data_IF_909495832884
#
_entry.id   IF_909495832884
#
_cell.length_a   1.000
_cell.length_b   1.000
_cell.length_c   1.000
_cell.angle_alpha   90.00
_cell.angle_beta   90.00
_cell.angle_gamma   90.00
#
_symmetry.space_group_name_H-M   'P 1'
#
loop_
_entity.id
_entity.type
_entity.pdbx_description
1 polymer ?
#
# COMPACT_ATOMS: atom_id res chain seq x y z
N UNK A 1 -13.72 -30.94 2.02
CA UNK A 1 -12.94 -30.24 2.15
C UNK A 1 -11.21 -30.80 1.75
N UNK A 2 -11.65 -30.63 0.25
CA UNK A 2 -10.18 -31.69 -0.30
C UNK A 2 -8.63 -30.47 -0.24
N UNK A 3 -7.84 -30.69 0.02
CA UNK A 3 -6.60 -30.84 0.46
C UNK A 3 -5.84 -30.39 -1.20
N UNK A 4 -6.00 -29.03 -1.31
CA UNK A 4 -4.90 -28.87 -2.73
C UNK A 4 -3.64 -29.12 -2.36
N UNK A 5 -3.18 -30.04 -2.31
CA UNK A 5 -1.61 -30.32 -2.20
C UNK A 5 -1.22 -29.94 -3.93
N UNK A 6 -0.99 -28.14 -3.37
CA UNK A 6 -0.36 -27.56 -4.41
C UNK A 6 1.25 -28.00 -4.61
N UNK A 7 1.12 -28.43 -5.91
CA UNK A 7 2.54 -29.16 -6.20
C UNK A 7 3.83 -28.21 -6.34
N UNK A 8 4.86 -28.00 -5.24
CA UNK A 8 5.76 -26.97 -5.46
C UNK A 8 6.42 -27.10 -6.77
N UNK A 9 6.26 -25.91 -7.53
CA UNK A 9 7.06 -26.12 -8.39
C UNK A 9 8.16 -26.18 -8.50
N UNK A 10 9.11 -27.19 -8.85
CA UNK A 10 10.32 -27.25 -9.15
C UNK A 10 10.51 -26.83 -10.42
N UNK A 11 11.42 -26.07 -10.61
CA UNK A 11 12.56 -25.60 -11.90
C UNK A 11 12.56 -27.23 -12.51
N UNK A 12 11.69 -27.94 -13.21
CA UNK A 12 12.42 -28.81 -14.00
C UNK A 12 12.21 -28.27 -15.08
N UNK A 13 12.76 -29.13 -16.19
CA UNK A 13 12.84 -28.97 -17.59
C UNK A 13 11.79 -29.27 -17.91
N UNK A 14 10.68 -28.88 -18.34
CA UNK A 14 9.51 -29.19 -18.35
C UNK A 14 9.46 -27.70 -19.77
N UNK A 15 9.73 -28.23 -21.23
CA UNK A 15 8.99 -27.11 -22.70
C UNK A 15 9.52 -26.20 -22.15
N UNK A 16 10.88 -25.32 -22.89
CA UNK A 16 11.32 -24.02 -23.05
C UNK A 16 10.40 -22.98 -22.65
N UNK A 17 10.06 -22.53 -22.28
CA UNK A 17 9.54 -21.56 -21.91
C UNK A 17 9.89 -20.19 -22.68
N UNK A 18 9.05 -19.50 -23.44
CA UNK A 18 9.49 -18.28 -24.31
C UNK A 18 9.69 -17.05 -23.48
N UNK A 19 9.17 -17.18 -22.12
CA UNK A 19 9.34 -16.12 -21.39
C UNK A 19 10.33 -16.07 -20.09
N UNK A 20 11.57 -15.97 -20.48
CA UNK A 20 12.55 -16.16 -19.30
C UNK A 20 12.33 -15.82 -18.00
N UNK A 21 11.09 -14.76 -17.59
CA UNK A 21 10.68 -14.45 -16.58
C UNK A 21 9.54 -14.83 -15.82
N UNK A 22 8.88 -15.75 -16.28
CA UNK A 22 7.22 -16.61 -15.90
C UNK A 22 7.43 -17.04 -14.85
N UNK A 23 8.51 -17.68 -14.42
CA UNK A 23 8.42 -18.44 -12.65
C UNK A 23 8.43 -17.00 -11.84
N UNK A 24 8.96 -15.92 -12.19
CA UNK A 24 8.95 -14.84 -11.27
C UNK A 24 7.51 -13.95 -10.63
N UNK A 25 7.41 -14.04 -12.08
CA UNK A 25 5.59 -13.52 -12.00
C UNK A 25 4.59 -14.12 -11.71
N UNK A 26 4.46 -15.37 -12.63
CA UNK A 26 3.05 -16.66 -11.88
C UNK A 26 4.52 -18.27 -11.07
N UNK A 27 4.86 -18.17 -9.81
CA UNK A 27 5.52 -18.56 -9.07
C UNK A 27 4.37 -20.64 -9.08
N UNK A 28 3.06 -20.15 -8.63
CA UNK A 28 2.51 -21.15 -9.05
C UNK A 28 1.91 -21.55 -10.33
N UNK A 29 1.94 -21.00 -11.26
CA UNK A 29 1.85 -21.80 -12.49
C UNK A 29 2.96 -21.92 -13.60
N UNK A 30 2.93 -23.53 -13.81
CA UNK A 30 3.85 -24.23 -14.54
C UNK A 30 3.09 -23.55 -16.04
N UNK A 31 4.20 -23.40 -16.92
CA UNK A 31 3.73 -22.86 -18.12
C UNK A 31 3.81 -24.20 -19.12
N UNK A 32 2.65 -23.80 -19.69
CA UNK A 32 1.87 -25.12 -20.54
C UNK A 32 1.97 -23.93 -22.06
N UNK A 33 1.52 -24.82 -23.32
CA UNK A 33 1.68 -24.27 -24.93
C UNK A 33 0.26 -23.50 -24.70
N UNK A 34 -0.73 -25.10 -24.11
CA UNK A 34 -1.98 -24.27 -24.15
C UNK A 34 -2.65 -23.31 -23.12
N UNK A 35 -1.93 -23.34 -22.34
CA UNK A 35 -2.36 -21.90 -20.83
C UNK A 35 -3.10 -20.45 -22.03
N UNK A 36 -3.79 -20.27 -21.11
CA UNK A 36 -4.42 -19.16 -22.06
C UNK A 36 -3.73 -18.11 -22.05
N UNK A 37 -3.26 -17.47 -20.55
CA UNK A 37 -1.99 -16.62 -20.75
C UNK A 37 -0.98 -16.08 -21.81
N UNK A 38 -0.34 -16.60 -22.22
CA UNK A 38 0.35 -16.49 -23.63
C UNK A 38 -0.43 -15.89 -24.52
N UNK A 39 -1.56 -16.18 -24.81
CA UNK A 39 -2.85 -15.83 -25.95
C UNK A 39 -3.43 -14.35 -25.28
N UNK A 40 -3.18 -13.87 -23.97
CA UNK A 40 -3.59 -12.65 -23.62
C UNK A 40 -2.52 -11.19 -23.60
N UNK A 41 -1.55 -12.01 -23.77
CA UNK A 41 -0.39 -11.02 -23.50
C UNK A 41 -0.22 -9.91 -24.75
N UNK A 42 -0.80 -10.80 -25.96
CA UNK A 42 -0.80 -9.33 -27.10
C UNK A 42 -1.60 -8.45 -27.04
N UNK A 43 -2.88 -8.74 -26.46
CA UNK A 43 -3.51 -7.96 -25.65
C UNK A 43 -3.58 -6.87 -24.73
N UNK A 44 -2.85 -7.25 -23.70
CA UNK A 44 -2.69 -6.67 -22.90
C UNK A 44 -1.51 -5.58 -23.02
N UNK A 45 -0.55 -5.61 -23.79
CA UNK A 45 0.31 -5.18 -24.50
C UNK A 45 -0.17 -4.01 -25.49
N UNK A 46 -0.95 -4.50 -26.05
CA UNK A 46 -1.92 -3.21 -26.80
C UNK A 46 -2.44 -2.10 -25.84
N UNK A 47 -2.93 -2.54 -24.71
CA UNK A 47 -3.68 -2.12 -23.83
C UNK A 47 -2.62 -1.25 -23.18
N UNK A 48 -1.58 -1.45 -22.86
CA UNK A 48 -0.32 -0.67 -22.03
C UNK A 48 0.03 0.21 -22.94
N UNK A 49 0.34 0.03 -24.02
CA UNK A 49 0.88 0.77 -25.30
C UNK A 49 -0.19 2.32 -25.49
N UNK A 50 -1.55 2.07 -25.27
CA UNK A 50 -2.48 2.79 -26.23
C UNK A 50 -2.72 3.67 -24.51
N UNK A 51 -3.05 3.32 -23.31
CA UNK A 51 -2.61 4.29 -22.47
C UNK A 51 -1.50 4.89 -21.98
N UNK A 52 -1.62 5.96 -21.03
CA UNK A 52 -0.26 6.69 -20.55
C UNK A 52 0.39 6.39 -19.75
N UNK A 53 0.54 5.14 -19.72
CA UNK A 53 1.69 4.03 -19.00
C UNK A 53 2.84 4.15 -19.58
N UNK A 54 3.29 4.77 -20.38
CA UNK A 54 4.63 5.01 -21.12
C UNK A 54 5.65 5.32 -20.10
N UNK A 55 5.71 5.03 -19.55
CA UNK A 55 6.97 5.35 -17.99
C UNK A 55 7.77 5.31 -19.10
N UNK A 56 9.13 5.95 -18.78
CA UNK A 56 10.46 5.77 -19.23
C UNK A 56 10.85 4.67 -18.83
N UNK A 57 11.93 3.77 -19.58
CA UNK A 57 12.81 2.46 -18.84
C UNK A 57 13.77 3.13 -17.81
N UNK A 58 14.53 4.17 -17.22
CA UNK A 58 15.20 4.73 -16.46
C UNK A 58 14.52 4.63 -15.43
N UNK A 59 12.89 5.56 -15.13
CA UNK A 59 12.31 6.18 -14.05
C UNK A 59 11.89 3.99 -13.98
N UNK A 60 11.14 3.17 -14.79
CA UNK A 60 10.85 1.59 -14.48
C UNK A 60 12.19 1.04 -14.23
N UNK A 61 13.31 1.34 -14.26
CA UNK A 61 14.65 0.87 -14.06
C UNK A 61 14.51 1.12 -12.47
N UNK A 62 14.83 2.49 -11.93
CA UNK A 62 14.72 2.81 -10.56
C UNK A 62 13.28 2.77 -9.70
N UNK A 63 12.25 2.93 -10.19
CA UNK A 63 10.93 2.63 -9.21
C UNK A 63 10.66 0.81 -9.13
N UNK A 64 11.24 -0.09 -10.20
CA UNK A 64 10.49 -1.43 -10.14
C UNK A 64 9.47 -1.88 -10.28
N UNK A 65 8.51 -0.81 -10.66
CA UNK A 65 6.92 -0.65 -10.37
C UNK A 65 6.16 0.38 -11.83
N UNK A 66 5.25 -0.01 -11.88
CA UNK A 66 4.36 0.43 -12.49
C UNK A 66 2.82 0.70 -11.87
N UNK A 67 2.26 1.86 -12.09
CA UNK A 67 0.30 1.90 -11.79
C UNK A 67 -0.22 1.39 -12.40
N UNK A 68 -1.49 0.63 -12.00
CA UNK A 68 -2.74 0.17 -13.04
C UNK A 68 -3.52 1.03 -12.53
N UNK A 69 -4.36 1.33 -13.12
CA UNK A 69 -5.37 2.44 -12.50
C UNK A 69 -7.16 1.32 -13.13
N UNK A 70 -7.65 0.98 -12.43
CA UNK A 70 -8.56 0.05 -12.24
C UNK A 70 -9.99 0.63 -13.22
N UNK A 71 -10.19 2.49 -13.14
CA UNK A 71 -11.13 3.17 -13.64
C UNK A 71 -10.73 3.04 -14.83
N UNK A 72 -9.61 3.11 -15.53
CA UNK A 72 -9.00 3.03 -16.99
C UNK A 72 -9.37 1.48 -17.18
N UNK A 73 -9.14 0.39 -16.71
CA UNK A 73 -9.36 -0.97 -17.15
C UNK A 73 -11.01 -1.42 -17.52
N UNK A 74 -11.72 -0.87 -16.90
CA UNK A 74 -13.09 -1.24 -16.91
C UNK A 74 -13.69 0.20 -17.69
N UNK A 75 -13.03 0.79 -18.03
CA UNK A 75 -13.58 2.26 -19.12
C UNK A 75 -14.11 1.96 -20.62
N UNK A 76 -14.81 2.69 -20.85
CA UNK A 76 -15.52 2.40 -21.89
C UNK A 76 -14.12 3.05 -23.73
N UNK A 77 -12.96 3.24 -23.22
CA UNK A 77 -11.81 3.29 -24.35
C UNK A 77 -11.48 2.22 -24.87
N UNK A 78 -11.91 2.15 -26.07
CA UNK A 78 -11.62 1.12 -27.40
C UNK A 78 -10.37 0.14 -26.99
N UNK A 79 -9.82 0.03 -26.45
CA UNK A 79 -8.34 -0.62 -25.69
C UNK A 79 -8.78 -1.75 -24.79
N UNK A 80 -9.86 -0.46 -23.38
CA UNK A 80 -9.81 -1.30 -22.43
C UNK A 80 -11.19 -2.94 -23.02
N UNK A 81 -12.25 -2.25 -24.25
CA UNK A 81 -12.86 -2.81 -24.43
C UNK A 81 -12.67 -3.76 -25.47
N UNK A 82 -11.87 -3.64 -25.93
CA UNK A 82 -10.94 -4.95 -26.81
C UNK A 82 -10.05 -5.58 -25.59
N UNK A 83 -9.40 -5.13 -24.65
CA UNK A 83 -9.37 -6.37 -23.51
C UNK A 83 -10.13 -6.77 -22.76
N UNK A 84 -11.41 -6.47 -22.51
CA UNK A 84 -12.56 -7.11 -21.72
C UNK A 84 -13.40 -7.93 -22.60
N UNK A 85 -13.54 -7.77 -23.95
CA UNK A 85 -13.24 -8.53 -25.33
C UNK A 85 -12.47 -10.11 -25.21
N UNK A 86 -11.40 -9.91 -25.62
CA UNK A 86 -10.39 -10.92 -25.28
C UNK A 86 -10.16 -11.61 -24.03
N UNK A 87 -10.61 -10.95 -22.53
CA UNK A 87 -10.42 -11.72 -21.43
C UNK A 87 -11.91 -11.06 -20.97
N UNK A 88 -13.11 -12.03 -20.79
CA UNK A 88 -14.32 -11.68 -20.58
C UNK A 88 -14.29 -11.99 -18.85
N UNK A 89 -13.28 -13.08 -18.19
CA UNK A 89 -13.87 -13.51 -16.71
C UNK A 89 -12.76 -12.37 -15.87
N UNK A 90 -12.22 -11.46 -16.43
CA UNK A 90 -11.06 -10.44 -16.07
C UNK A 90 -11.43 -9.93 -14.47
N UNK A 91 -13.04 -9.37 -14.49
CA UNK A 91 -13.62 -8.97 -13.16
C UNK A 91 -13.26 -9.84 -12.16
N UNK A 92 -13.91 -10.97 -12.67
CA UNK A 92 -14.21 -12.66 -11.66
C UNK A 92 -12.90 -13.02 -11.14
N UNK A 93 -11.95 -13.06 -11.97
CA UNK A 93 -10.36 -13.36 -11.94
C UNK A 93 -9.79 -12.28 -10.87
N UNK A 94 -9.64 -11.00 -11.41
CA UNK A 94 -9.35 -10.39 -10.40
C UNK A 94 -9.88 -9.75 -9.26
N UNK A 95 -10.84 -10.91 -8.66
CA UNK A 95 -11.19 -10.73 -7.08
C UNK A 95 -10.94 -12.11 -6.65
N UNK A 96 -11.11 -13.05 -7.06
CA UNK A 96 -10.73 -14.59 -6.83
C UNK A 96 -9.05 -14.41 -6.71
N UNK A 97 -8.53 -14.09 -7.94
CA UNK A 97 -6.74 -14.14 -8.16
C UNK A 97 -6.03 -13.28 -8.20
N UNK A 98 -6.11 -11.88 -7.42
CA UNK A 98 -5.37 -10.76 -8.24
C UNK A 98 -4.38 -11.25 -8.11
N UNK A 99 -3.28 -11.64 -7.62
CA UNK A 99 -2.14 -11.98 -7.75
C UNK A 99 -1.21 -12.30 -8.84
N UNK A 100 -2.43 -13.41 -9.31
CA UNK A 100 -2.23 -13.69 -10.50
C UNK A 100 -2.21 -12.54 -11.88
N UNK A 101 -3.43 -12.00 -11.91
CA UNK A 101 -3.75 -10.67 -12.80
C UNK A 101 -2.90 -10.60 -13.01
N UNK A 102 -2.26 -9.41 -11.88
CA UNK A 102 -1.19 -8.53 -11.92
C UNK A 102 0.18 -9.15 -12.20
N UNK A 103 0.10 -10.38 -11.79
CA UNK A 103 1.29 -10.85 -12.37
C UNK A 103 1.71 -11.26 -14.04
N UNK A 104 0.31 -11.46 -14.41
CA UNK A 104 0.51 -11.37 -15.90
C UNK A 104 0.34 -10.01 -16.45
N UNK A 105 0.01 -8.87 -16.21
CA UNK A 105 -0.17 -7.80 -16.31
C UNK A 105 1.74 -7.48 -15.79
N UNK A 106 2.22 -7.82 -15.31
CA UNK A 106 3.75 -7.51 -15.13
C UNK A 106 4.48 -8.30 -16.01
N UNK A 107 4.10 -9.29 -16.27
CA UNK A 107 4.85 -10.21 -17.79
C UNK A 107 4.81 -9.54 -18.57
N UNK A 108 3.73 -9.08 -18.94
CA UNK A 108 3.99 -8.61 -20.42
C UNK A 108 4.37 -7.25 -20.35
N UNK A 109 4.48 -6.12 -19.19
CA UNK A 109 5.33 -5.07 -19.38
C UNK A 109 6.62 -5.05 -19.21
N UNK A 110 7.36 -6.87 -18.56
CA UNK A 110 8.46 -6.72 -18.63
C UNK A 110 9.06 -7.38 -20.16
N UNK A 111 7.79 -8.34 -20.72
CA UNK A 111 7.92 -8.38 -21.92
C UNK A 111 8.37 -7.61 -23.09
N UNK A 112 7.71 -6.60 -23.01
CA UNK A 112 7.92 -5.28 -23.74
C UNK A 112 9.24 -4.90 -23.95
N UNK A 113 9.65 -4.55 -22.47
CA UNK A 113 11.01 -4.03 -22.15
C UNK A 113 12.02 -4.97 -22.84
N UNK A 114 12.14 -6.03 -22.63
CA UNK A 114 12.97 -6.83 -23.33
C UNK A 114 13.01 -7.04 -25.00
N UNK A 115 12.00 -6.84 -25.62
CA UNK A 115 11.82 -6.62 -26.47
C UNK A 115 12.64 -5.64 -27.32
N UNK A 116 12.53 -4.24 -26.72
CA UNK A 116 13.22 -3.31 -26.78
C UNK A 116 15.19 -3.77 -26.90
N UNK A 117 15.63 -2.59 -27.19
CA UNK A 117 17.21 -2.76 -27.20
C UNK A 117 17.75 -2.06 -25.84
N UNK A 118 18.48 -2.61 -25.34
CA UNK A 118 19.40 -2.74 -24.10
C UNK A 118 18.36 -3.37 -22.80
N UNK A 119 17.05 -4.25 -23.38
CA UNK A 119 16.16 -4.90 -22.46
C UNK A 119 16.63 -5.90 -21.68
N UNK A 120 18.03 -6.05 -21.78
CA UNK A 120 18.00 -8.12 -21.70
C UNK A 120 18.51 -8.46 -20.18
N UNK A 121 18.78 -7.39 -19.18
CA UNK A 121 19.06 -7.72 -18.04
C UNK A 121 17.70 -6.73 -17.37
N UNK A 122 16.78 -6.55 -17.61
CA UNK A 122 15.81 -5.53 -16.64
C UNK A 122 15.38 -6.27 -15.80
N UNK A 123 15.39 -6.09 -14.45
CA UNK A 123 14.51 -5.94 -13.17
C UNK A 123 13.17 -6.41 -13.44
N UNK A 124 12.92 -7.06 -12.33
CA UNK A 124 11.22 -7.56 -12.60
C UNK A 124 10.63 -6.45 -11.87
N UNK A 125 9.52 -6.25 -13.04
CA UNK A 125 8.32 -5.10 -12.93
C UNK A 125 7.45 -4.92 -12.43
N UNK A 126 6.78 -4.46 -10.98
CA UNK A 126 5.79 -5.17 -10.16
C UNK A 126 4.25 -4.14 -10.85
N UNK A 127 3.15 -4.55 -11.27
CA UNK A 127 2.14 -3.71 -11.28
C UNK A 127 1.44 -3.77 -9.99
N UNK A 128 1.48 -2.59 -9.82
CA UNK A 128 0.50 -1.40 -8.73
C UNK A 128 -0.84 -1.25 -8.69
N UNK A 129 -1.89 -1.78 -8.32
CA UNK A 129 -3.31 -1.48 -8.87
C UNK A 129 -3.70 0.10 -7.53
N UNK A 130 -4.17 0.74 -8.62
CA UNK A 130 -4.59 2.25 -8.01
C UNK A 130 -5.97 2.21 -8.53
N UNK A 131 -6.91 3.03 -7.78
CA UNK A 131 -8.15 3.63 -8.22
C UNK A 131 -9.43 2.81 -7.94
N UNK A 132 -9.26 1.57 -6.82
CA UNK A 132 -10.49 0.77 -6.80
C UNK A 132 -11.47 1.77 -5.71
N UNK A 133 -12.86 1.77 -6.26
CA UNK A 133 -13.24 2.84 -5.28
C UNK A 133 -14.09 2.61 -4.19
N UNK A 134 -13.97 0.91 -4.48
CA UNK A 134 -14.79 0.76 -3.13
C UNK A 134 -13.71 0.38 -2.05
N UNK A 135 -13.97 1.30 -1.14
CA UNK A 135 -12.70 1.25 0.31
C UNK A 135 -13.99 0.15 1.19
N UNK A 136 -13.26 -1.07 1.92
CA UNK A 136 -14.10 -1.87 2.76
C UNK A 136 -13.52 -1.03 4.12
N UNK A 137 -14.42 -1.29 4.80
CA UNK A 137 -14.19 -0.22 6.85
C UNK A 137 -13.18 -1.87 7.60
N UNK A 138 -12.30 -2.32 8.27
CA UNK A 138 -11.42 -2.94 8.80
C UNK A 138 -12.56 -3.30 9.69
N UNK A 139 -13.65 -3.33 9.86
CA UNK A 139 -14.62 -3.57 10.71
C UNK A 139 -15.65 -4.93 9.97
N UNK A 140 -16.03 -4.63 8.83
CA UNK A 140 -16.16 -5.49 8.08
C UNK A 140 -15.35 -6.49 7.16
N UNK A 141 -13.60 -6.63 7.66
CA UNK A 141 -13.05 -7.64 7.48
C UNK A 141 -13.69 -9.01 8.12
N UNK A 142 -13.74 -10.17 7.31
CA UNK A 142 -13.74 -11.19 7.68
C UNK A 142 -13.74 -12.39 6.92
N UNK A 143 -13.70 -13.48 7.05
CA UNK A 143 -13.82 -14.77 6.46
C UNK A 143 -14.12 -14.54 5.12
N UNK A 144 -14.95 -14.08 4.94
CA UNK A 144 -15.75 -13.86 3.38
C UNK A 144 -14.26 -12.67 2.65
N UNK A 145 -13.64 -12.19 2.97
CA UNK A 145 -12.70 -11.34 2.43
C UNK A 145 -11.49 -12.28 2.03
N UNK A 146 -10.92 -13.43 2.59
CA UNK A 146 -10.42 -14.27 2.29
C UNK A 146 -9.86 -14.62 0.48
N UNK A 147 -8.64 -14.34 0.76
CA UNK A 147 -8.24 -14.42 -0.66
C UNK A 147 -8.75 -13.22 -1.78
N UNK A 148 -9.54 -12.25 -1.15
CA UNK A 148 -10.21 -11.28 -2.38
C UNK A 148 -9.26 -10.06 -2.48
N UNK A 149 -9.45 -9.35 -3.20
CA UNK A 149 -8.47 -7.91 -3.47
C UNK A 149 -9.70 -6.59 -2.40
N UNK A 150 -9.02 -6.16 -1.74
CA UNK A 150 -9.08 -5.04 -0.95
C UNK A 150 -9.06 -3.97 -1.03
N UNK A 151 -9.56 -2.69 -1.04
CA UNK A 151 -9.36 -1.45 -0.13
C UNK A 151 -9.18 -0.93 0.76
N UNK A 152 -8.23 -0.83 1.85
CA UNK A 152 -8.48 -0.25 3.19
C UNK A 152 -8.20 1.39 3.39
N UNK A 153 -8.76 1.95 4.88
CA UNK A 153 -8.39 3.01 4.49
C UNK A 153 -8.48 3.19 6.17
N UNK A 154 -6.95 3.46 6.42
CA UNK A 154 -6.33 3.89 7.88
C UNK A 154 -5.27 4.69 8.26
N UNK A 155 -4.93 4.53 9.58
CA UNK A 155 -4.21 5.66 10.22
C UNK A 155 -3.16 4.88 10.88
N UNK A 156 -1.71 4.26 10.02
CA UNK A 156 -1.04 3.82 10.66
C UNK A 156 -0.39 4.13 11.82
N UNK A 157 -0.45 3.31 12.92
CA UNK A 157 0.14 3.17 14.14
C UNK A 157 1.28 2.74 14.37
N UNK A 158 1.43 2.08 13.95
CA UNK A 158 3.16 1.22 14.30
C UNK A 158 3.49 0.58 12.96
N UNK A 159 5.02 0.77 12.42
CA UNK A 159 6.00 0.53 11.71
C UNK A 159 6.99 -0.28 12.05
N UNK A 160 7.25 -1.63 11.76
CA UNK A 160 8.03 -2.47 12.33
C UNK A 160 9.52 -2.07 11.20
N UNK A 161 10.36 -2.83 11.88
CA UNK A 161 12.08 -2.84 11.18
C UNK A 161 12.06 -3.53 9.70
N UNK A 162 12.26 -3.03 8.38
CA UNK A 162 12.36 -3.92 7.68
C UNK A 162 13.39 -5.11 7.18
N UNK A 163 12.93 -5.97 7.30
CA UNK A 163 13.58 -7.65 7.09
C UNK A 163 13.83 -8.29 5.74
N UNK A 164 14.45 -8.67 5.05
CA UNK A 164 14.75 -9.72 3.87
C UNK A 164 14.11 -10.87 4.24
N UNK A 165 13.60 -11.28 3.30
CA UNK A 165 12.59 -12.78 3.25
C UNK A 165 12.89 -13.15 2.23
N UNK A 166 13.22 -14.44 2.53
CA UNK A 166 13.50 -15.20 1.50
C UNK A 166 12.31 -15.56 0.37
N UNK A 167 12.23 -15.28 -1.01
CA UNK A 167 11.15 -15.58 -2.33
C UNK A 167 11.62 -17.31 -2.95
N UNK A 168 12.80 -17.15 -2.79
CA UNK A 168 13.12 -18.30 -3.57
C UNK A 168 14.32 -19.01 -2.86
N UNK A 169 14.60 -20.07 -2.41
CA UNK A 169 15.78 -20.49 -1.58
C UNK A 169 15.80 -21.71 -1.98
N UNK A 170 17.46 -21.51 -2.52
CA UNK A 170 18.86 -22.53 -2.47
C UNK A 170 18.50 -24.10 -2.04
N UNK A 171 18.43 -24.67 -2.11
CA UNK A 171 18.74 -26.19 -0.98
C UNK A 171 19.60 -27.12 -1.98
N UNK A 172 20.72 -27.82 -0.99
CA UNK A 172 21.88 -28.63 -1.53
C UNK A 172 21.51 -29.76 -1.16
N UNK A 173 21.35 -30.77 -2.21
CA UNK A 173 21.11 -32.15 -1.76
C UNK A 173 22.60 -32.75 -0.94
N UNK A 174 22.40 -33.50 0.02
CA UNK A 174 23.22 -34.49 1.23
C UNK A 174 24.12 -35.74 -0.03
N UNK A 175 23.24 -36.12 -1.18
CA UNK A 175 23.60 -37.19 -1.69
C UNK A 175 24.09 -36.99 -3.45
N UNK A 176 24.08 -35.98 -4.56
CA UNK A 176 23.95 -35.55 -5.33
C UNK A 176 24.64 -34.00 -4.77
N UNK A 177 25.08 -33.61 -3.86
CA UNK A 177 25.50 -32.04 -4.04
C UNK A 177 24.82 -31.11 -4.92
N UNK A 178 24.09 -31.65 -5.79
CA UNK A 178 23.01 -30.68 -6.63
C UNK A 178 21.93 -29.62 -6.00
N UNK A 179 21.99 -28.42 -6.34
CA UNK A 179 21.16 -27.45 -6.11
C UNK A 179 20.00 -27.22 -6.70
N UNK A 180 19.07 -27.24 -5.44
CA UNK A 180 17.42 -27.44 -6.29
C UNK A 180 17.23 -25.88 -5.46
N UNK A 181 16.42 -25.22 -6.25
CA UNK A 181 15.75 -23.71 -6.41
C UNK A 181 14.11 -23.96 -5.67
N UNK A 182 13.84 -23.59 -4.52
CA UNK A 182 11.95 -23.90 -4.20
C UNK A 182 12.04 -22.67 -4.02
N UNK A 183 9.97 -22.31 -4.31
CA UNK A 183 9.73 -21.15 -4.00
C UNK A 183 9.32 -20.79 -2.63
N UNK A 184 9.38 -20.33 -2.19
CA UNK A 184 8.74 -20.02 -0.58
C UNK A 184 7.24 -19.09 -0.57
N UNK A 185 6.14 -20.07 -0.30
CA UNK A 185 4.93 -19.18 -0.22
C UNK A 185 4.71 -18.31 0.85
N UNK A 186 4.31 -17.25 0.87
CA UNK A 186 4.19 -16.44 1.95
C UNK A 186 5.67 -16.49 2.78
N UNK A 187 6.83 -16.47 2.68
CA UNK A 187 8.15 -16.74 2.50
C UNK A 187 7.68 -17.48 3.48
N UNK A 188 7.30 -18.74 3.91
CA UNK A 188 7.23 -19.93 4.68
C UNK A 188 8.50 -20.64 4.32
N UNK A 189 8.73 -21.07 5.53
CA UNK A 189 10.49 -21.84 5.00
C UNK A 189 9.73 -24.01 4.61
N UNK A 190 9.81 -23.79 3.04
CA UNK A 190 9.35 -24.96 2.82
C UNK A 190 11.00 -25.94 2.12
N UNK A 191 11.09 -26.94 2.58
CA UNK A 191 11.76 -27.83 2.11
C UNK A 191 11.95 -28.60 0.91
N UNK A 192 12.23 -29.14 -0.37
CA UNK A 192 11.86 -29.38 -1.52
C UNK A 192 11.18 -30.63 -1.04
N UNK A 193 10.48 -31.43 -1.70
CA UNK A 193 10.14 -33.27 -1.09
C UNK A 193 10.77 -33.77 -2.08
N UNK A 194 11.55 -33.68 -3.35
CA UNK A 194 12.20 -34.71 -4.06
C UNK A 194 13.89 -34.05 -4.67
N UNK A 195 14.74 -34.55 -4.97
CA UNK A 195 15.84 -33.88 -5.64
C UNK A 195 15.48 -33.90 -7.05
N UNK A 196 16.34 -33.26 -8.26
CA UNK A 196 16.63 -33.08 -9.85
C UNK A 196 16.45 -34.49 -10.36
N UNK A 197 16.04 -34.68 -11.45
CA UNK A 197 15.94 -36.38 -12.47
C UNK A 197 17.01 -36.54 -11.65
N UNK A 198 17.11 -38.10 -11.63
CA UNK A 198 18.21 -38.78 -11.22
C UNK A 198 18.68 -38.93 -10.16
N UNK A 199 18.54 -38.76 -9.33
CA UNK A 199 18.26 -38.33 -7.83
C UNK A 199 17.55 -39.01 -6.95
N UNK A 200 17.49 -39.96 -6.58
CA UNK A 200 16.10 -40.34 -5.14
C UNK A 200 16.01 -39.62 -3.73
N UNK A 201 16.39 -39.01 -4.05
CA UNK A 201 16.74 -38.53 -2.39
C UNK A 201 15.67 -37.63 -2.25
N UNK A 202 14.89 -37.40 -0.72
CA UNK A 202 14.15 -36.74 -0.47
C UNK A 202 13.82 -36.24 0.64
N UNK A 203 14.83 -36.30 1.46
CA UNK A 203 15.24 -35.72 3.04
C UNK A 203 16.39 -35.54 3.14
N UNK A 204 16.54 -34.73 4.39
CA UNK A 204 17.43 -33.95 4.32
C UNK A 204 18.55 -32.89 3.83
N UNK A 205 17.12 -32.47 3.23
CA UNK A 205 17.89 -30.96 2.59
C UNK A 205 18.65 -29.58 2.78
N UNK A 206 19.51 -29.15 3.08
CA UNK A 206 20.21 -27.94 3.90
C UNK A 206 20.06 -26.60 2.82
N UNK A 207 19.68 -25.53 3.48
CA UNK A 207 19.54 -24.44 2.62
C UNK A 207 20.82 -23.93 2.48
N UNK A 208 20.75 -23.21 1.38
CA UNK A 208 22.11 -22.20 1.21
C UNK A 208 21.84 -21.21 0.67
N UNK A 209 21.98 -20.30 1.97
CA UNK A 209 21.38 -19.09 2.04
C UNK A 209 21.96 -17.73 1.18
N UNK A 210 23.35 -18.01 1.15
CA UNK A 210 24.30 -17.39 0.33
C UNK A 210 24.37 -17.88 -1.35
N UNK A 211 23.66 -18.26 -2.13
CA UNK A 211 23.96 -18.99 -3.13
C UNK A 211 22.89 -17.99 -4.40
N UNK A 212 23.79 -17.74 -5.05
CA UNK A 212 23.33 -16.70 -6.06
C UNK A 212 22.11 -17.04 -6.52
N UNK A 213 21.47 -18.31 -6.22
CA UNK A 213 20.09 -18.49 -6.97
C UNK A 213 18.93 -18.37 -5.32
N UNK A 214 19.36 -18.22 -4.66
CA UNK A 214 18.45 -17.41 -3.43
C UNK A 214 18.36 -15.93 -3.64
N UNK A 215 16.89 -15.70 -3.91
CA UNK A 215 16.41 -14.53 -4.17
C UNK A 215 15.60 -14.04 -2.85
N UNK A 216 15.81 -12.92 -2.14
CA UNK A 216 14.85 -12.54 -0.99
C UNK A 216 14.52 -10.88 -1.22
N UNK A 217 13.44 -10.37 -0.78
CA UNK A 217 13.01 -9.19 -1.03
C UNK A 217 12.73 -9.11 0.48
N UNK A 218 12.78 -7.37 0.43
CA UNK A 218 12.55 -6.36 1.37
C UNK A 218 11.21 -6.77 2.01
N UNK A 219 10.77 -6.67 3.05
CA UNK A 219 9.73 -7.04 3.98
C UNK A 219 9.44 -6.31 5.13
N UNK A 220 8.16 -5.78 5.36
CA UNK A 220 8.26 -4.89 5.98
C UNK A 220 6.15 -5.32 6.94
N UNK A 221 6.38 -5.03 8.08
CA UNK A 221 5.36 -5.10 8.71
C UNK A 221 4.54 -3.78 9.44
N UNK A 222 3.19 -3.05 8.75
CA UNK A 222 2.42 -2.05 9.65
C UNK A 222 1.54 -2.59 9.90
N UNK A 223 0.82 -1.60 11.05
CA UNK A 223 -0.44 -1.80 11.56
C UNK A 223 -0.66 -1.01 11.55
N UNK A 224 -2.19 -1.43 10.95
CA UNK A 224 -3.34 0.43 10.39
C UNK A 224 -4.12 0.15 11.37
N UNK A 225 -4.62 1.18 11.93
CA UNK A 225 -5.92 1.54 13.02
C UNK A 225 -7.37 2.12 12.15
N UNK A 226 -8.40 1.63 12.06
CA UNK A 226 -9.77 2.52 11.77
C UNK A 226 -9.89 4.11 11.88
N UNK A 227 -10.05 4.62 11.10
CA UNK A 227 -10.11 6.05 11.07
C UNK A 227 -10.89 6.32 12.70
N UNK A 228 -10.97 7.22 13.18
CA UNK A 228 -12.13 7.75 14.11
C UNK A 228 -12.54 8.57 13.58
N UNK A 229 -13.73 8.71 12.94
CA UNK A 229 -14.75 9.66 12.75
C UNK A 229 -15.96 9.79 13.78
N UNK A 230 -16.17 10.80 13.87
CA UNK A 230 -17.16 11.87 14.80
C UNK A 230 -18.42 10.59 14.61
N UNK A 231 -18.96 9.89 13.78
CA UNK A 231 -19.76 8.87 14.08
C UNK A 231 -20.08 7.96 15.07
N UNK A 232 -18.33 7.35 15.12
CA UNK A 232 -18.44 6.65 16.25
C UNK A 232 -19.20 6.11 17.47
N UNK A 233 -19.59 5.30 17.38
CA UNK A 233 -20.63 5.32 18.68
C UNK A 233 -18.99 4.95 20.03
N UNK A 234 -19.86 6.27 20.86
CA UNK A 234 -19.04 6.48 22.08
C UNK A 234 -18.81 5.27 22.93
N UNK A 235 -17.16 4.52 23.12
CA UNK A 235 -17.42 3.52 23.72
C UNK A 235 -16.45 2.29 23.26
N UNK A 236 -16.57 2.63 21.58
CA UNK A 236 -15.95 1.44 21.16
C UNK A 236 -14.61 1.86 20.75
N UNK A 237 -13.58 0.45 21.17
CA UNK A 237 -12.18 0.23 20.44
C UNK A 237 -12.02 0.13 19.14
N UNK A 238 -11.45 0.81 18.15
CA UNK A 238 -11.16 0.95 16.76
C UNK A 238 -10.35 -0.25 16.28
N UNK A 239 -10.70 -0.98 15.51
CA UNK A 239 -10.14 -2.07 15.05
C UNK A 239 -8.53 -1.43 14.55
N UNK A 240 -7.81 -3.02 14.48
CA UNK A 240 -6.63 -2.90 13.96
C UNK A 240 -6.18 -4.13 12.71
N UNK A 241 -5.96 -3.56 11.51
CA UNK A 241 -5.15 -4.82 10.70
C UNK A 241 -3.75 -4.65 10.87
N UNK A 242 -2.81 -5.85 10.49
CA UNK A 242 -1.61 -5.64 9.86
C UNK A 242 -1.55 -6.30 8.32
N UNK A 243 -0.86 -5.36 8.27
CA UNK A 243 -0.61 -4.67 6.48
C UNK A 243 0.95 -5.59 6.63
N UNK A 244 1.03 -6.11 5.03
CA UNK A 244 2.54 -6.45 4.80
C UNK A 244 3.13 -5.78 3.76
N UNK A 245 4.10 -4.88 3.70
CA UNK A 245 4.81 -4.20 3.10
C UNK A 245 5.82 -5.09 2.10
N UNK A 246 6.54 -4.85 0.84
CA UNK A 246 7.04 -5.80 -0.11
C UNK A 246 7.92 -4.44 -0.81
N UNK A 247 8.91 -5.17 -1.09
CA UNK A 247 9.84 -4.10 -2.00
C UNK A 247 9.69 -2.91 -2.05
N UNK A 248 9.81 -2.16 -3.09
CA UNK A 248 9.93 -0.73 -3.15
C UNK A 248 8.87 0.04 -2.01
N UNK A 249 7.48 -0.60 -1.47
CA UNK A 249 6.71 -0.27 -0.41
C UNK A 249 6.77 -0.11 0.70
N UNK A 250 8.33 -0.84 0.97
CA UNK A 250 9.00 -0.75 2.57
C UNK A 250 9.67 0.89 2.93
N UNK A 251 9.40 0.91 3.94
CA UNK A 251 9.71 2.52 4.16
C UNK A 251 9.33 3.49 3.75
N UNK A 252 7.76 3.65 3.06
CA UNK A 252 6.93 4.65 1.99
C UNK A 252 6.26 5.12 3.37
N UNK A 253 6.06 4.54 4.44
CA UNK A 253 4.21 5.13 5.24
C UNK A 253 5.62 5.29 6.61
N UNK A 254 4.87 6.05 7.44
CA UNK A 254 5.27 6.95 8.99
C UNK A 254 4.39 6.70 9.97
N UNK A 255 4.60 6.37 10.98
CA UNK A 255 3.47 6.43 12.05
C UNK A 255 2.52 7.53 12.35
N UNK A 256 1.42 7.88 12.24
CA UNK A 256 0.60 8.80 12.17
C UNK A 256 0.25 8.90 10.91
N UNK A 257 0.29 8.47 9.63
CA UNK A 257 0.25 8.71 8.13
C UNK A 257 -1.64 8.01 7.87
N UNK A 258 -1.90 8.89 7.05
CA UNK A 258 -3.22 8.36 7.03
C UNK A 258 -3.18 7.87 5.47
N UNK A 259 -3.41 6.41 5.49
CA UNK A 259 -3.13 5.45 4.08
C UNK A 259 -4.20 4.55 3.62
N UNK A 260 -4.53 4.70 1.83
CA UNK A 260 -5.15 3.90 1.39
C UNK A 260 -4.18 2.60 0.90
N UNK A 261 -4.78 1.66 1.60
CA UNK A 261 -3.89 0.34 1.13
C UNK A 261 -4.67 -0.90 0.26
N UNK A 262 -4.35 -0.53 -0.78
CA UNK A 262 -4.96 -1.93 -1.78
C UNK A 262 -3.88 -3.04 -1.62
N UNK A 263 -4.97 -4.51 -1.37
CA UNK A 263 -4.27 -5.62 -1.43
C UNK A 263 -4.73 -7.09 -1.24
N UNK A 264 -4.57 -8.04 -0.75
CA UNK A 264 -4.95 -9.26 -0.81
C UNK A 264 -5.10 -9.98 0.90
N UNK A 265 -6.58 -9.87 0.90
CA UNK A 265 -6.33 -10.23 2.42
C UNK A 265 -6.01 -11.85 2.61
N UNK A 266 -5.22 -11.99 3.20
CA UNK A 266 -4.56 -13.46 3.90
C UNK A 266 -4.97 -13.84 5.21
N UNK A 267 -4.19 -15.17 5.35
CA UNK A 267 -4.33 -15.70 7.07
C UNK A 267 -3.25 -16.07 7.46
N UNK A 268 -2.63 -16.25 8.93
CA UNK A 268 -1.29 -16.56 9.24
C UNK A 268 -2.09 -17.17 10.45
N UNK A 269 -1.19 -18.39 11.00
CA UNK A 269 -1.41 -19.46 12.16
C UNK A 269 -1.48 -18.74 13.45
N UNK A 270 -1.98 -18.20 14.22
CA UNK A 270 -1.07 -17.73 15.82
C UNK A 270 -0.37 -19.20 16.32
N UNK A 271 1.29 -18.45 16.26
CA UNK A 271 1.91 -19.81 16.90
C UNK A 271 1.85 -19.58 18.96
N UNK A 272 1.25 -19.10 19.12
CA UNK A 272 0.84 -19.25 20.90
C UNK A 272 -0.02 -20.46 21.32
N UNK A 273 -0.27 -20.81 20.26
CA UNK A 273 -1.93 -21.80 20.54
C UNK A 273 -1.63 -23.41 19.81
N UNK A 274 0.59 -23.41 19.85
CA UNK A 274 0.47 -24.42 19.66
C UNK A 274 0.23 -25.92 19.98
N UNK A 275 -0.10 -25.67 21.71
CA UNK A 275 -0.60 -26.52 22.45
C UNK A 275 -2.15 -26.75 22.20
N UNK A 276 -3.19 -25.72 21.98
CA UNK A 276 -4.57 -25.97 21.96
C UNK A 276 -4.70 -26.61 20.81
N UNK A 277 -5.60 -27.79 20.24
CA UNK A 277 -6.09 -28.62 18.87
C UNK A 277 -6.84 -27.56 18.22
N UNK A 278 -7.25 -26.53 18.48
CA UNK A 278 -7.56 -25.35 17.88
C UNK A 278 -6.78 -24.14 17.05
N UNK A 279 -7.11 -24.61 15.60
CA UNK A 279 -6.38 -23.61 14.92
C UNK A 279 -6.68 -22.35 15.06
N UNK A 280 -6.37 -21.10 15.56
CA UNK A 280 -7.32 -19.82 14.79
C UNK A 280 -5.93 -19.03 14.45
N UNK A 281 -6.55 -18.43 13.39
CA UNK A 281 -6.38 -17.91 12.41
C UNK A 281 -6.32 -16.05 12.06
N UNK A 282 -5.48 -15.22 12.05
CA UNK A 282 -5.57 -13.84 12.19
C UNK A 282 -5.45 -13.35 10.88
N UNK A 283 -5.89 -12.36 10.32
CA UNK A 283 -6.50 -12.26 9.09
C UNK A 283 -5.11 -10.85 8.99
N UNK A 284 -4.55 -10.43 8.09
CA UNK A 284 -3.30 -9.71 7.33
C UNK A 284 -3.79 -9.42 5.75
N UNK A 285 -3.49 -7.85 5.42
CA UNK A 285 -3.21 -7.19 4.64
C UNK A 285 -1.90 -8.38 3.26
N UNK A 286 -2.11 -8.34 2.29
CA UNK A 286 -0.71 -8.20 1.51
C UNK A 286 -0.89 -7.44 0.80
N UNK A 287 -0.42 -6.23 0.59
CA UNK A 287 -0.41 -5.12 0.54
C UNK A 287 -0.02 -5.10 -1.33
N UNK A 288 -0.80 -4.94 -1.92
CA UNK A 288 0.00 -4.69 -3.73
C UNK A 288 0.26 -3.06 -3.91
N UNK A 289 -0.27 -1.88 -3.52
CA UNK A 289 -0.39 -0.72 -3.95
C UNK A 289 -0.60 0.36 -2.34
N UNK A 290 -0.06 1.51 -2.75
CA UNK A 290 -0.24 2.37 -1.55
C UNK A 290 -0.53 3.83 -2.18
N UNK A 291 -1.50 4.46 -1.73
CA UNK A 291 -2.02 5.50 -2.37
C UNK A 291 -1.98 6.44 -0.73
N UNK A 292 -0.54 7.01 -0.86
CA UNK A 292 -0.57 7.86 0.39
C UNK A 292 -0.71 9.54 -0.01
N UNK A 293 -0.94 10.71 1.07
CA UNK A 293 -0.55 11.98 1.00
C UNK A 293 0.65 12.29 0.50
N UNK A 294 1.50 11.23 0.94
CA UNK A 294 3.04 11.41 1.11
C UNK A 294 3.79 11.24 -0.35
N UNK A 295 3.11 10.63 -1.41
CA UNK A 295 3.58 9.96 -2.60
C UNK A 295 3.71 11.30 -3.08
N UNK A 296 5.51 11.28 -3.52
CA UNK A 296 6.40 12.01 -4.14
C UNK A 296 6.22 12.79 -5.51
N UNK A 297 4.56 13.02 -5.70
CA UNK A 297 3.80 13.79 -7.15
C UNK A 297 3.52 15.24 -6.89
N UNK A 298 3.07 15.46 -5.90
CA UNK A 298 2.92 16.96 -4.95
C UNK A 298 3.37 17.89 -4.37
N UNK A 299 3.26 18.50 -4.82
CA UNK A 299 4.24 19.68 -3.78
C UNK A 299 2.82 20.39 -3.25
N UNK A 300 1.74 20.16 -3.53
CA UNK A 300 0.06 19.98 -3.33
C UNK A 300 -0.50 19.30 -2.35
N UNK A 301 -0.37 18.11 -2.07
CA UNK A 301 -0.84 17.27 -1.42
C UNK A 301 -0.25 16.90 -0.36
N UNK A 302 0.32 17.98 1.12
CA UNK A 302 0.68 17.62 1.89
C UNK A 302 -0.17 17.32 3.14
N UNK A 303 -1.25 17.54 2.52
CA UNK A 303 -2.53 17.22 3.43
C UNK A 303 -3.53 16.10 3.06
N UNK A 304 -3.63 15.64 2.51
CA UNK A 304 -3.88 14.12 1.60
C UNK A 304 -5.51 14.47 1.60
N UNK A 305 -5.95 15.82 1.43
CA UNK A 305 -7.05 16.56 1.00
C UNK A 305 -7.38 16.13 -0.86
N UNK A 306 -8.23 15.63 -1.09
CA UNK A 306 -9.01 15.70 -2.69
C UNK A 306 -9.71 16.58 -2.56
N UNK A 307 -9.75 17.90 -3.19
CA UNK A 307 -10.46 18.86 -3.81
C UNK A 307 -11.38 18.44 -4.57
N UNK A 308 -12.87 18.46 -4.80
CA UNK A 308 -13.49 18.30 -5.99
C UNK A 308 -14.10 19.05 -6.59
N UNK A 309 -14.25 19.40 -7.35
CA UNK A 309 -15.02 20.43 -8.56
C UNK A 309 -15.95 21.43 -7.85
N UNK A 310 -16.82 20.76 -6.83
CA UNK A 310 -17.46 21.83 -6.16
C UNK A 310 -16.33 22.59 -5.05
N UNK A 311 -15.48 22.22 -4.48
CA UNK A 311 -14.49 22.63 -3.95
C UNK A 311 -13.66 23.92 -4.34
N UNK A 312 -13.48 23.99 -5.87
CA UNK A 312 -12.76 24.76 -6.70
C UNK A 312 -13.73 26.19 -6.82
N UNK A 313 -15.15 25.23 -7.16
CA UNK A 313 -16.12 26.49 -7.47
C UNK A 313 -16.63 27.42 -5.47
N UNK A 314 -16.49 26.75 -4.70
CA UNK A 314 -17.17 27.78 -3.58
C UNK A 314 -15.28 28.91 -3.35
N UNK A 315 -14.10 28.00 -3.90
CA UNK A 315 -13.00 29.11 -3.47
C UNK A 315 -13.35 30.03 -4.71
N UNK A 316 -13.68 30.02 -5.40
CA UNK A 316 -13.95 30.67 -6.62
C UNK A 316 -14.84 31.60 -6.09
N UNK A 317 -15.77 31.24 -5.98
CA UNK A 317 -17.38 32.55 -4.66
C UNK A 317 -16.24 33.18 -3.78
N UNK A 318 -15.58 32.69 -2.70
CA UNK A 318 -15.18 33.68 -1.94
C UNK A 318 -13.67 34.20 -2.48
N UNK A 319 -13.23 34.12 -3.41
CA UNK A 319 -12.06 35.15 -4.04
C UNK A 319 -12.80 36.23 -4.54
N UNK A 320 -13.85 36.46 -4.82
CA UNK A 320 -14.88 37.25 -5.56
C UNK A 320 -14.76 38.10 -4.63
N UNK A 321 -15.04 38.03 -3.41
CA UNK A 321 -15.17 38.83 -1.96
C UNK A 321 -14.01 39.78 -2.12
N UNK A 322 -12.80 39.68 -2.80
CA UNK A 322 -11.67 40.52 -2.62
C UNK A 322 -11.17 40.70 -1.23
N UNK A 323 -11.04 41.74 -0.91
CA UNK A 323 -10.69 42.54 0.31
C UNK A 323 -11.57 42.09 1.71
N UNK A 324 -12.35 41.31 1.17
CA UNK A 324 -13.65 41.31 2.73
C UNK A 324 -13.15 39.42 2.93
N UNK A 325 -12.40 38.90 2.03
CA UNK A 325 -12.22 37.60 2.22
C UNK A 325 -11.78 37.42 4.11
N UNK A 326 -10.58 37.76 4.44
CA UNK A 326 -10.41 37.71 5.56
C UNK A 326 -11.18 38.02 6.46
N UNK A 327 -12.76 39.33 6.36
CA UNK A 327 -13.29 39.60 7.34
C UNK A 327 -14.25 37.99 7.00
N UNK A 328 -14.92 37.57 6.35
CA UNK A 328 -15.68 36.55 5.72
C UNK A 328 -14.62 35.32 7.11
N UNK A 329 -13.69 34.86 6.76
CA UNK A 329 -13.31 33.86 6.95
C UNK A 329 -13.20 34.09 8.33
N UNK A 330 -13.12 34.96 9.15
CA UNK A 330 -13.03 35.45 10.74
C UNK A 330 -14.09 35.36 11.39
N UNK A 331 -15.21 35.38 10.66
CA UNK A 331 -16.58 35.45 11.10
C UNK A 331 -17.40 33.89 10.60
N UNK A 332 -16.46 32.97 10.10
CA UNK A 332 -16.83 31.84 9.85
C UNK A 332 -16.17 30.90 11.06
N UNK A 333 -15.55 31.46 11.27
CA UNK A 333 -14.67 30.61 12.68
C UNK A 333 -15.10 30.63 13.89
N UNK A 334 -15.71 29.39 14.34
CA UNK A 334 -16.50 29.57 15.71
C UNK A 334 -17.49 30.53 15.82
N UNK A 335 -18.42 30.19 14.88
CA UNK A 335 -19.57 31.25 14.98
C UNK A 335 -20.58 31.29 16.17
N UNK A 336 -20.80 30.24 17.21
CA UNK A 336 -21.18 30.10 18.07
C UNK A 336 -20.73 31.04 19.11
N UNK A 337 -19.74 31.89 18.98
CA UNK A 337 -18.93 32.72 20.00
C UNK A 337 -18.84 34.67 19.45
N UNK A 338 -19.92 34.90 19.91
CA UNK A 338 -19.77 36.37 19.50
C UNK A 338 -18.62 37.57 19.75
N UNK A 339 -17.73 38.34 18.09
CA UNK A 339 -16.94 39.05 18.82
C UNK A 339 -15.63 38.24 18.81
N UNK A 340 -14.54 38.97 19.69
CA UNK A 340 -13.11 38.40 19.85
C UNK A 340 -12.41 38.42 17.87
N UNK A 341 -12.97 39.25 17.29
CA UNK A 341 -12.21 39.11 16.26
C UNK A 341 -10.78 38.80 16.02
N UNK A 342 -10.28 39.87 16.70
CA UNK A 342 -8.90 39.91 16.58
C UNK A 342 -8.47 38.29 17.12
N UNK A 343 -8.82 37.51 18.42
CA UNK A 343 -8.39 36.66 18.69
C UNK A 343 -8.58 35.20 17.48
N UNK A 344 -9.67 35.53 17.15
CA UNK A 344 -9.82 34.47 15.90
C UNK A 344 -8.95 34.80 14.61
N UNK A 345 -8.60 35.98 14.31
CA UNK A 345 -7.83 36.21 13.32
C UNK A 345 -6.31 35.52 13.68
N UNK A 346 -6.02 35.78 14.85
CA UNK A 346 -5.05 35.09 15.46
C UNK A 346 -5.54 33.48 15.21
N UNK A 347 -5.96 33.23 15.66
CA UNK A 347 -6.19 31.34 15.72
C UNK A 347 -6.18 30.78 13.89
N UNK A 348 -6.86 31.87 12.90
CA UNK A 348 -6.58 31.51 11.52
C UNK A 348 -5.57 31.97 10.93
N UNK A 349 -4.85 32.47 11.46
CA UNK A 349 -3.26 32.46 11.05
C UNK A 349 -2.34 31.64 11.48
N UNK A 350 -2.64 31.14 12.75
CA UNK A 350 -2.03 29.90 13.22
C UNK A 350 -2.29 28.58 12.67
N UNK A 351 -3.63 28.51 11.62
CA UNK A 351 -3.80 27.59 11.02
C UNK A 351 -3.51 27.56 9.50
N UNK A 352 -2.90 28.50 9.17
CA UNK A 352 -2.52 28.72 7.85
C UNK A 352 -0.97 28.43 7.68
N UNK A 353 -0.41 28.78 9.14
CA UNK A 353 1.26 28.49 9.39
C UNK A 353 1.94 29.87 8.57
N UNK A 354 3.35 29.50 8.61
CA UNK A 354 4.00 29.78 7.74
C UNK A 354 5.19 29.30 7.09
N UNK A 355 6.31 30.33 6.15
CA UNK A 355 7.14 29.26 5.39
C UNK A 355 8.34 29.15 6.19
N UNK A 356 9.10 28.28 6.02
CA UNK A 356 9.62 27.59 6.58
C UNK A 356 11.27 28.26 6.15
N UNK A 357 12.34 28.66 6.60
CA UNK A 357 13.63 29.22 6.29
C UNK A 357 14.87 28.47 6.39
N UNK A 358 15.86 28.14 5.75
CA UNK A 358 17.12 28.27 6.02
C UNK A 358 16.95 27.12 6.66
N UNK A 359 16.31 25.93 5.71
CA UNK A 359 16.51 24.14 6.03
C UNK A 359 18.10 23.92 5.48
N UNK A 360 18.88 24.79 5.34
CA UNK A 360 20.19 24.77 4.73
C UNK A 360 21.13 25.00 5.31
N UNK A 361 20.69 26.13 6.20
CA UNK A 361 21.16 27.13 7.29
C UNK A 361 21.91 25.85 8.71
N UNK A 362 22.50 26.57 9.40
CA UNK A 362 22.37 26.44 10.94
C UNK A 362 21.61 26.41 12.00
N UNK A 363 21.00 27.54 11.43
CA UNK A 363 19.63 27.72 12.18
C UNK A 363 18.33 27.73 11.55
N UNK A 364 17.55 26.67 11.41
CA UNK A 364 16.78 26.53 10.62
C UNK A 364 15.29 27.46 10.85
N UNK A 365 14.89 27.99 10.71
CA UNK A 365 13.64 28.58 11.30
C UNK A 365 12.01 28.11 10.67
N UNK A 366 11.74 27.11 11.48
CA UNK A 366 9.67 26.14 11.22
C UNK A 366 9.08 27.34 10.67
N UNK A 367 8.33 26.83 9.96
CA UNK A 367 6.60 27.76 9.56
C UNK A 367 5.87 27.18 10.34
N UNK A 368 6.03 26.89 11.87
CA UNK A 368 4.80 26.37 12.70
C UNK A 368 4.44 27.03 13.84
N UNK A 369 3.91 28.16 13.67
CA UNK A 369 3.84 29.39 14.91
C UNK A 369 2.77 28.71 16.03
N UNK A 370 3.34 28.84 17.37
CA UNK A 370 2.56 28.65 18.35
C UNK A 370 1.74 29.45 18.65
N UNK A 371 0.12 29.04 19.13
CA UNK A 371 -0.48 30.39 19.57
C UNK A 371 -0.98 29.73 20.66
N UNK A 372 -0.60 31.25 22.15
CA UNK A 372 -1.03 31.03 23.55
C UNK A 372 -2.01 31.86 23.46
N UNK A 373 -3.71 31.10 23.74
CA UNK A 373 -4.62 31.79 24.42
C UNK A 373 -4.62 32.06 25.95
N UNK A 374 -5.03 32.81 26.52
CA UNK A 374 -4.98 33.42 28.14
C UNK A 374 -5.97 34.63 28.10
N UNK A 375 -6.72 34.58 29.47
CA UNK A 375 -7.78 35.01 29.92
C UNK A 375 -8.45 33.88 31.30
N UNK A 376 -9.85 34.98 31.41
CA UNK A 376 -10.66 34.25 32.27
C UNK A 376 -11.39 33.30 32.54
N UNK A 377 -11.74 32.64 33.16
CA UNK A 377 -12.65 31.19 32.74
C UNK A 377 -14.44 31.78 32.08
N UNK A 378 -14.71 30.94 31.40
CA UNK A 378 -15.72 31.63 30.84
C UNK A 378 -15.87 32.35 29.70
N UNK A 379 -14.56 32.67 28.69
CA UNK A 379 -14.40 33.20 27.82
C UNK A 379 -14.05 32.66 26.63
N UNK A 380 -15.01 31.39 26.87
CA UNK A 380 -15.14 30.48 25.57
C UNK A 380 -13.41 29.92 24.80
N UNK A 381 -12.43 29.98 25.76
CA UNK A 381 -11.35 29.96 25.04
C UNK A 381 -11.55 28.31 24.74
N UNK A 382 -11.73 27.26 24.83
CA UNK A 382 -11.80 26.09 24.75
C UNK A 382 -12.11 25.21 23.84
N UNK A 383 -13.66 26.23 23.53
CA UNK A 383 -14.60 26.24 22.43
C UNK A 383 -13.82 26.42 21.11
N UNK A 384 -13.53 27.53 21.09
CA UNK A 384 -12.36 28.35 19.99
C UNK A 384 -11.41 27.45 19.83
N UNK A 385 -11.03 26.77 20.66
CA UNK A 385 -9.64 26.15 20.01
C UNK A 385 -10.20 24.70 19.84
N UNK A 386 -11.59 24.08 20.44
CA UNK A 386 -12.17 23.06 19.78
C UNK A 386 -13.11 23.48 18.07
N UNK A 387 -12.71 24.24 17.99
CA UNK A 387 -13.49 24.62 16.81
C UNK A 387 -12.64 24.83 15.88
N UNK A 388 -10.96 25.08 16.19
CA UNK A 388 -9.91 25.33 15.43
C UNK A 388 -9.67 23.54 15.39
N UNK A 389 -9.69 22.67 15.65
CA UNK A 389 -9.90 21.31 15.91
C UNK A 389 -10.61 20.59 14.91
N UNK A 390 -11.79 21.16 14.75
CA UNK A 390 -12.96 20.60 13.69
C UNK A 390 -12.47 20.97 12.16
N UNK A 391 -11.60 22.42 12.46
CA UNK A 391 -11.51 23.07 11.12
C UNK A 391 -9.65 22.19 10.46
N UNK A 392 -9.00 22.16 11.09
CA UNK A 392 -7.99 21.78 10.73
C UNK A 392 -7.67 19.98 10.22
N UNK A 393 -7.30 20.10 9.30
CA UNK A 393 -7.34 18.87 8.92
C UNK A 393 -6.55 17.66 9.43
N UNK A 394 -5.39 18.09 10.27
CA UNK A 394 -4.96 17.12 11.44
C UNK A 394 -4.53 18.08 12.76
N UNK A 395 -5.29 17.67 13.65
CA UNK A 395 -5.67 18.12 14.81
C UNK A 395 -6.00 17.38 16.14
N UNK A 396 -5.46 17.38 16.95
CA UNK A 396 -5.47 16.30 18.12
C UNK A 396 -6.03 17.80 19.66
N UNK A 397 -7.31 17.19 20.21
CA UNK A 397 -7.39 18.34 20.84
C UNK A 397 -6.73 16.85 22.44
N UNK A 398 -5.86 17.92 23.08
CA UNK A 398 -5.25 16.67 24.21
C UNK A 398 -5.55 17.89 25.99
N UNK A 399 -5.97 17.21 26.85
CA UNK A 399 -6.18 17.94 27.80
C UNK A 399 -4.58 17.80 28.95
N UNK A 400 -4.38 18.69 29.06
CA UNK A 400 -2.78 18.74 29.84
C UNK A 400 -2.63 18.37 31.41
N UNK A 401 -3.94 17.69 31.46
CA UNK A 401 -4.07 16.68 33.21
C UNK A 401 -3.83 15.18 32.61
N UNK A 402 -3.71 15.32 31.75
CA UNK A 402 -4.16 13.72 31.46
C UNK A 402 -3.32 12.77 30.29
N UNK A 403 -2.50 13.94 29.87
CA UNK A 403 -1.39 13.42 28.86
C UNK A 403 -0.13 13.46 29.47
N UNK A 404 0.83 12.70 28.49
CA UNK A 404 2.25 12.70 28.84
C UNK A 404 2.83 13.03 27.38
N UNK A 405 4.32 12.92 27.58
CA UNK A 405 4.72 13.40 26.59
C UNK A 405 5.16 12.04 25.70
N UNK A 406 5.31 10.90 26.31
CA UNK A 406 5.04 9.85 25.70
C UNK A 406 3.37 9.37 24.85
N UNK A 407 2.35 9.79 25.27
CA UNK A 407 1.29 9.93 24.26
C UNK A 407 1.36 10.84 23.24
N UNK A 408 1.68 11.86 23.61
CA UNK A 408 1.37 12.84 22.33
C UNK A 408 2.88 12.67 21.23
N UNK A 409 3.60 11.75 21.61
CA UNK A 409 4.98 11.93 20.78
C UNK A 409 4.74 9.84 20.60
N UNK A 410 6.21 10.04 19.26
CA UNK A 410 6.36 8.65 19.36
C UNK A 410 7.06 8.03 20.39
N UNK A 411 6.73 6.79 20.67
CA UNK A 411 7.39 5.87 22.08
C UNK A 411 8.09 4.78 21.23
N UNK A 412 9.74 4.66 21.28
CA UNK A 412 10.16 3.39 20.45
C UNK A 412 9.95 1.91 22.00
N UNK A 413 9.50 1.31 21.64
CA UNK A 413 9.52 -0.15 22.41
C UNK A 413 10.15 -0.73 21.68
N UNK A 414 11.53 -1.14 22.29
CA UNK A 414 12.36 -2.20 22.08
C UNK A 414 11.82 -3.94 22.17
#
# INVERSE_FOLDING_TARGET
MESTNSSVSLMTDAIACPFPSWSSYLPCLSYTPSSRVPDLLPHIETFLKASDYWISKDKLFADRCFQLHLGELFGDSDHAVALQAAWPELPEEMEEKPEQVFGIFGLSRHNMILKEPGGENFPIVRCRPIGREEEVPLRALKSAFFQRLVAVRGTVVRVSPVKPSCTWLSWSCPVCKGEVVVYQPECKFQAPSKCRPGCRNTKNFTPLRSSRKTICVDRQTIKVQELCDSTLELGRVPRTLECELTEELCDTLLPGDVARLTGVVKVVTCQEQQRRKEKQYLLFLSTLSIASPRAKDSRTSTLGISFTQQDYQMVQEVHSYGSGVLKLLVASLCPSIYGHRLVKAGLLLGLFGGTCRGMDTAFPVRGDPHVLVVGDPGLGKSQMLGAVVSVAPRAVAVTGNTSTTGGLTVTLTR
#
